data_IF_933372884228
#
_entry.id   IF_933372884228
#
_cell.length_a   1.000
_cell.length_b   1.000
_cell.length_c   1.000
_cell.angle_alpha   90.00
_cell.angle_beta   90.00
_cell.angle_gamma   90.00
#
_symmetry.space_group_name_H-M   'P 1'
#
loop_
_entity.id
_entity.type
_entity.pdbx_description
1 polymer ?
#
# COMPACT_ATOMS: atom_id res chain seq x y z
N UNK A 1 4.76 -11.48 -22.65
CA UNK A 1 5.08 -12.16 -21.86
C UNK A 1 6.11 -12.85 -22.38
N UNK A 2 7.88 -12.29 -21.87
CA UNK A 2 8.22 -13.33 -22.55
C UNK A 2 8.59 -14.67 -21.27
N UNK A 3 8.56 -16.10 -22.42
CA UNK A 3 8.93 -16.99 -21.54
C UNK A 3 10.15 -17.25 -20.92
N UNK A 4 10.77 -18.19 -19.44
CA UNK A 4 12.20 -18.43 -19.08
C UNK A 4 13.10 -18.90 -20.60
N UNK A 5 13.82 -17.95 -20.92
CA UNK A 5 15.17 -18.20 -21.89
C UNK A 5 16.72 -18.80 -21.61
N UNK A 6 16.42 -19.13 -19.79
CA UNK A 6 17.65 -19.64 -18.94
C UNK A 6 18.13 -20.52 -19.15
N UNK A 7 17.28 -22.04 -19.58
CA UNK A 7 17.86 -23.27 -19.13
C UNK A 7 18.76 -24.26 -19.75
N UNK A 8 18.15 -23.99 -21.69
CA UNK A 8 19.00 -24.43 -22.29
C UNK A 8 19.36 -23.17 -23.07
N UNK A 9 20.22 -22.06 -22.53
CA UNK A 9 20.80 -21.58 -23.50
C UNK A 9 22.41 -21.52 -23.70
N UNK A 10 22.89 -21.71 -23.36
CA UNK A 10 24.39 -22.42 -23.29
C UNK A 10 24.13 -24.01 -24.32
N UNK A 11 23.31 -24.86 -24.68
CA UNK A 11 23.47 -25.73 -25.04
C UNK A 11 22.75 -25.01 -26.81
N UNK A 12 21.49 -24.14 -26.56
CA UNK A 12 21.36 -22.95 -27.81
C UNK A 12 22.72 -22.31 -28.69
N UNK A 13 23.05 -21.73 -27.46
CA UNK A 13 24.57 -21.15 -28.23
C UNK A 13 25.81 -21.90 -28.87
N UNK A 14 25.87 -23.57 -28.22
CA UNK A 14 26.77 -24.32 -28.59
C UNK A 14 26.53 -24.95 -30.04
N UNK A 15 25.07 -25.12 -30.05
CA UNK A 15 24.69 -25.74 -31.71
C UNK A 15 25.22 -24.80 -32.67
N UNK A 16 24.42 -23.27 -32.29
CA UNK A 16 24.98 -22.18 -33.23
C UNK A 16 25.80 -21.67 -33.75
N UNK A 17 27.36 -21.48 -32.66
CA UNK A 17 28.48 -21.58 -32.29
C UNK A 17 28.95 -23.02 -33.52
N UNK A 18 28.55 -23.82 -33.73
CA UNK A 18 29.13 -25.17 -34.03
C UNK A 18 28.53 -25.21 -35.65
N UNK A 19 27.53 -24.74 -35.98
CA UNK A 19 26.77 -24.28 -37.28
C UNK A 19 27.23 -23.13 -37.89
N UNK A 20 27.72 -22.07 -37.22
CA UNK A 20 28.35 -20.82 -38.30
C UNK A 20 30.30 -21.39 -38.25
N UNK A 21 30.03 -22.21 -37.27
CA UNK A 21 31.94 -22.45 -37.60
C UNK A 21 32.53 -23.39 -38.67
N UNK A 22 30.65 -24.16 -38.93
CA UNK A 22 30.94 -25.08 -40.13
C UNK A 22 30.06 -24.07 -41.61
N UNK A 23 29.64 -22.95 -41.35
CA UNK A 23 29.76 -22.09 -42.69
C UNK A 23 27.95 -22.27 -43.13
N UNK A 24 27.89 -22.91 -42.38
CA UNK A 24 25.99 -23.62 -42.47
C UNK A 24 24.83 -22.46 -42.31
N UNK A 25 24.06 -22.40 -43.36
CA UNK A 25 22.99 -21.43 -42.93
C UNK A 25 22.18 -22.20 -42.41
N UNK A 26 21.02 -21.35 -42.01
CA UNK A 26 19.56 -22.32 -41.09
C UNK A 26 18.69 -23.12 -42.43
N UNK A 27 18.91 -22.49 -43.67
CA UNK A 27 18.39 -23.09 -44.69
C UNK A 27 19.47 -24.26 -45.08
N UNK A 28 20.60 -24.46 -44.88
CA UNK A 28 21.28 -25.48 -45.10
C UNK A 28 21.48 -26.36 -44.50
N UNK A 29 20.73 -26.53 -42.86
CA UNK A 29 19.82 -27.26 -41.77
C UNK A 29 18.93 -27.79 -42.53
N UNK A 30 17.70 -27.08 -42.88
CA UNK A 30 16.51 -27.33 -43.24
C UNK A 30 16.80 -28.43 -44.36
N UNK A 31 17.56 -28.04 -45.58
CA UNK A 31 17.71 -29.02 -46.88
C UNK A 31 18.25 -30.28 -46.07
N UNK A 32 19.17 -30.84 -45.48
CA UNK A 32 20.18 -31.83 -44.23
C UNK A 32 19.09 -32.74 -43.51
N UNK A 33 18.55 -31.67 -42.51
CA UNK A 33 17.70 -32.41 -41.63
C UNK A 33 16.50 -32.54 -41.55
N UNK A 34 15.56 -31.28 -42.54
CA UNK A 34 14.01 -31.25 -42.87
C UNK A 34 14.09 -30.61 -41.09
N UNK A 35 14.92 -30.13 -40.73
CA UNK A 35 14.19 -29.30 -39.22
C UNK A 35 14.08 -27.97 -39.73
N UNK A 36 12.59 -27.27 -39.91
CA UNK A 36 12.63 -25.97 -40.28
C UNK A 36 13.13 -24.87 -39.20
N UNK A 37 13.35 -23.69 -40.65
CA UNK A 37 14.53 -22.43 -40.21
C UNK A 37 13.78 -22.06 -38.95
N UNK A 38 12.50 -22.01 -38.74
CA UNK A 38 11.93 -21.63 -36.91
C UNK A 38 12.41 -22.67 -35.66
N UNK A 39 12.40 -23.75 -36.46
CA UNK A 39 12.86 -24.56 -35.29
C UNK A 39 14.14 -24.65 -34.66
N UNK A 40 15.22 -24.28 -35.80
CA UNK A 40 16.14 -24.03 -36.00
C UNK A 40 16.71 -22.65 -34.99
N UNK A 41 15.89 -21.78 -35.07
CA UNK A 41 16.21 -21.00 -34.34
C UNK A 41 15.71 -20.97 -32.93
N UNK A 42 14.64 -21.87 -32.10
CA UNK A 42 14.17 -22.13 -31.48
C UNK A 42 14.97 -23.12 -30.73
N UNK A 43 15.72 -23.98 -31.44
CA UNK A 43 16.64 -25.07 -31.25
C UNK A 43 18.65 -24.42 -30.45
N UNK A 44 18.70 -22.91 -31.43
CA UNK A 44 19.61 -22.29 -31.09
C UNK A 44 19.61 -21.00 -30.11
N UNK A 45 18.39 -20.44 -29.39
CA UNK A 45 17.74 -19.68 -28.70
C UNK A 45 17.30 -20.60 -26.83
N UNK A 46 17.70 -21.97 -27.38
CA UNK A 46 17.24 -22.68 -26.53
C UNK A 46 15.82 -22.34 -26.29
N UNK A 47 14.63 -22.37 -26.79
CA UNK A 47 13.35 -21.97 -26.73
C UNK A 47 12.94 -23.37 -26.99
N UNK A 48 13.23 -24.50 -26.13
CA UNK A 48 12.78 -25.84 -26.52
C UNK A 48 11.09 -25.99 -25.94
N UNK A 49 10.78 -25.58 -25.04
CA UNK A 49 9.32 -25.20 -24.93
C UNK A 49 8.37 -24.75 -26.05
N UNK A 50 8.98 -24.35 -26.84
CA UNK A 50 7.95 -24.35 -27.89
C UNK A 50 7.93 -25.20 -29.24
N UNK A 51 9.22 -26.01 -29.21
CA UNK A 51 9.09 -27.16 -29.81
C UNK A 51 8.04 -28.19 -29.19
N UNK A 52 7.58 -29.42 -30.35
CA UNK A 52 6.48 -29.96 -29.47
C UNK A 52 7.76 -31.34 -29.37
N UNK A 53 7.62 -31.77 -27.68
CA UNK A 53 8.32 -32.48 -26.74
C UNK A 53 8.60 -33.80 -27.46
N UNK A 54 8.10 -34.46 -28.31
CA UNK A 54 7.50 -35.92 -28.78
C UNK A 54 8.51 -35.48 -30.28
N UNK A 55 9.36 -34.39 -30.73
CA UNK A 55 9.89 -34.11 -31.79
C UNK A 55 11.53 -33.21 -31.37
N UNK A 56 11.49 -33.14 -29.82
CA UNK A 56 12.87 -32.28 -29.85
C UNK A 56 14.19 -33.36 -29.71
N UNK A 57 13.61 -34.41 -28.85
CA UNK A 57 15.15 -35.25 -28.83
C UNK A 57 15.85 -36.02 -30.71
N UNK A 58 14.02 -36.06 -31.25
CA UNK A 58 14.82 -36.12 -33.06
C UNK A 58 15.30 -35.07 -33.54
N UNK A 59 14.77 -34.20 -33.08
CA UNK A 59 15.46 -32.83 -33.80
C UNK A 59 16.75 -32.49 -33.17
N UNK A 60 17.14 -32.58 -31.64
CA UNK A 60 18.36 -32.70 -31.29
C UNK A 60 19.52 -33.89 -31.73
N UNK A 61 19.29 -35.22 -32.12
CA UNK A 61 19.91 -36.08 -32.43
C UNK A 61 20.39 -35.45 -34.02
N UNK A 62 19.17 -35.54 -35.41
CA UNK A 62 19.58 -35.18 -36.57
C UNK A 62 20.73 -33.69 -36.48
N UNK A 63 20.57 -32.73 -35.62
CA UNK A 63 21.29 -31.48 -35.80
C UNK A 63 22.50 -31.82 -35.30
N UNK A 64 22.68 -32.38 -33.80
CA UNK A 64 24.18 -33.07 -33.28
C UNK A 64 24.57 -34.09 -34.84
N UNK A 65 24.27 -34.70 -34.88
CA UNK A 65 24.30 -35.65 -35.87
C UNK A 65 24.91 -34.73 -37.15
N UNK A 66 24.42 -33.37 -37.72
CA UNK A 66 24.83 -32.59 -38.80
C UNK A 66 26.24 -31.94 -38.96
N UNK A 67 25.93 -31.30 -37.47
CA UNK A 67 27.22 -30.97 -36.76
C UNK A 67 28.67 -31.58 -36.68
N UNK A 68 28.49 -32.81 -36.19
CA UNK A 68 29.59 -33.84 -35.96
C UNK A 68 29.91 -33.73 -34.45
N UNK A 69 28.88 -33.46 -33.69
CA UNK A 69 28.54 -32.93 -32.30
C UNK A 69 28.62 -34.41 -31.51
N UNK A 70 29.47 -34.90 -30.59
CA UNK A 70 29.32 -36.28 -30.16
C UNK A 70 27.54 -35.83 -29.27
N UNK A 71 26.16 -36.91 -29.73
CA UNK A 71 25.27 -37.18 -29.33
C UNK A 71 24.73 -37.19 -27.95
N UNK A 72 25.47 -38.29 -26.85
CA UNK A 72 25.31 -38.04 -25.71
C UNK A 72 25.79 -36.96 -24.90
N UNK A 73 26.41 -36.09 -25.41
CA UNK A 73 26.87 -34.43 -24.44
C UNK A 73 25.94 -33.51 -25.31
N UNK A 74 25.11 -33.61 -26.34
CA UNK A 74 24.35 -32.65 -26.39
C UNK A 74 22.75 -33.25 -25.89
N UNK A 75 22.76 -34.44 -25.18
CA UNK A 75 21.80 -35.51 -24.72
C UNK A 75 22.04 -34.80 -23.13
N UNK A 76 22.95 -34.94 -22.35
CA UNK A 76 23.74 -34.61 -21.18
C UNK A 76 23.00 -33.50 -21.08
N UNK A 77 23.36 -32.51 -21.84
CA UNK A 77 23.44 -30.79 -21.31
C UNK A 77 21.39 -30.51 -21.47
N UNK A 78 20.95 -31.23 -22.61
CA UNK A 78 19.58 -30.85 -22.48
C UNK A 78 19.06 -31.77 -21.07
N UNK A 79 19.45 -32.53 -20.83
CA UNK A 79 18.79 -32.98 -19.33
C UNK A 79 19.30 -32.58 -18.00
N UNK A 80 20.12 -31.93 -17.97
CA UNK A 80 20.64 -30.93 -17.29
C UNK A 80 19.88 -29.73 -16.72
N UNK A 81 19.38 -29.03 -18.24
CA UNK A 81 18.53 -28.37 -17.97
C UNK A 81 17.23 -28.57 -17.98
N UNK A 82 17.21 -29.94 -17.49
CA UNK A 82 15.35 -30.37 -17.46
C UNK A 82 15.03 -30.53 -16.00
N UNK A 83 16.01 -30.95 -15.72
CA UNK A 83 16.49 -31.37 -13.97
C UNK A 83 16.16 -29.56 -13.42
N UNK A 84 17.04 -28.57 -13.60
CA UNK A 84 16.98 -27.22 -13.51
C UNK A 84 15.30 -26.40 -13.83
N UNK A 85 15.06 -27.00 -14.99
CA UNK A 85 13.55 -26.51 -15.11
C UNK A 85 12.62 -27.05 -14.19
N UNK A 86 12.87 -28.42 -13.89
CA UNK A 86 11.33 -28.90 -12.81
C UNK A 86 11.35 -28.53 -11.37
N UNK A 87 13.02 -28.94 -11.12
CA UNK A 87 13.39 -27.89 -9.32
C UNK A 87 13.20 -26.50 -9.13
N UNK A 88 12.82 -25.62 -10.22
CA UNK A 88 12.71 -24.57 -10.44
C UNK A 88 11.01 -24.36 -10.17
N UNK A 89 10.40 -24.80 -11.06
CA UNK A 89 8.78 -25.30 -11.40
C UNK A 89 8.42 -25.69 -9.80
N UNK A 90 8.82 -26.78 -9.19
CA UNK A 90 8.51 -27.49 -7.90
C UNK A 90 8.67 -26.22 -7.13
N UNK A 91 9.71 -25.57 -6.42
CA UNK A 91 9.90 -24.34 -6.06
C UNK A 91 8.77 -23.45 -5.90
N UNK A 92 8.15 -22.88 -7.36
CA UNK A 92 7.62 -22.03 -7.54
C UNK A 92 6.06 -22.12 -6.83
N UNK A 93 5.67 -23.68 -7.26
CA UNK A 93 4.52 -24.44 -7.44
C UNK A 93 4.80 -24.30 -5.67
N UNK A 94 5.75 -24.89 -5.16
CA UNK A 94 5.30 -24.62 -3.34
C UNK A 94 4.84 -23.00 -2.95
N UNK A 95 5.67 -22.03 -3.32
CA UNK A 95 6.05 -20.76 -2.94
C UNK A 95 3.95 -20.33 -3.00
N UNK A 96 3.64 -21.02 -4.51
CA UNK A 96 2.17 -20.64 -5.19
C UNK A 96 1.13 -21.00 -4.22
N UNK A 97 1.42 -21.99 -3.28
CA UNK A 97 0.69 -23.32 -2.36
C UNK A 97 0.30 -22.64 -1.23
N UNK A 98 1.64 -21.84 -0.98
CA UNK A 98 2.03 -20.83 0.82
C UNK A 98 0.66 -20.00 0.55
N UNK A 99 0.99 -19.43 -0.53
CA UNK A 99 0.34 -17.65 -1.09
C UNK A 99 -1.32 -17.83 -0.98
N UNK A 100 -1.91 -18.96 -1.60
CA UNK A 100 -3.23 -19.30 -1.04
C UNK A 100 -4.10 -19.39 -0.39
N UNK A 101 -3.03 -19.49 1.24
CA UNK A 101 -4.16 -20.11 2.45
C UNK A 101 -4.37 -18.92 3.14
N UNK A 102 -3.83 -17.85 2.92
CA UNK A 102 -4.14 -16.27 3.92
C UNK A 102 -5.21 -15.76 3.55
N UNK A 103 -5.92 -15.94 2.43
CA UNK A 103 -6.90 -15.33 1.30
C UNK A 103 -8.43 -14.66 2.71
N UNK A 104 -9.03 -15.75 3.73
CA UNK A 104 -10.08 -14.44 4.13
C UNK A 104 -9.54 -14.01 5.70
N UNK A 105 -8.85 -14.64 6.12
CA UNK A 105 -7.95 -13.88 7.65
C UNK A 105 -7.86 -12.31 7.68
N UNK A 106 -6.80 -12.13 6.07
CA UNK A 106 -6.44 -10.72 6.12
C UNK A 106 -7.77 -9.94 5.92
N UNK A 107 -8.64 -10.23 5.08
CA UNK A 107 -9.58 -9.56 4.93
C UNK A 107 -10.33 -8.45 5.93
N UNK A 108 -10.49 -9.43 6.98
CA UNK A 108 -11.43 -9.00 8.31
C UNK A 108 -11.03 -8.15 8.80
N UNK A 109 -9.97 -8.77 9.22
CA UNK A 109 -8.97 -8.14 10.13
C UNK A 109 -8.96 -6.44 9.37
N UNK A 110 -8.76 -6.00 8.26
CA UNK A 110 -8.39 -5.17 7.23
C UNK A 110 -9.67 -4.06 7.72
N UNK A 111 -11.01 -4.82 7.99
CA UNK A 111 -12.52 -4.32 8.49
C UNK A 111 -12.42 -3.78 9.73
N UNK A 112 -12.01 -4.84 10.55
CA UNK A 112 -11.81 -4.33 11.98
C UNK A 112 -10.99 -3.09 12.05
N UNK A 113 -9.89 -3.03 11.29
CA UNK A 113 -8.36 -2.10 12.04
C UNK A 113 -9.52 -0.82 11.28
N UNK A 114 -10.64 -0.51 10.04
CA UNK A 114 -11.32 0.25 9.76
C UNK A 114 -12.19 0.68 10.96
N UNK A 115 -13.08 -0.08 11.23
CA UNK A 115 -13.95 0.06 11.88
C UNK A 115 -13.26 0.66 13.85
N UNK A 116 -12.08 0.21 13.47
CA UNK A 116 -10.86 0.77 15.43
C UNK A 116 -11.10 2.25 14.62
N UNK A 117 -10.21 2.51 13.58
CA UNK A 117 -10.23 3.85 13.20
C UNK A 117 -11.16 4.87 12.96
N UNK A 118 -12.44 4.14 12.95
CA UNK A 118 -13.70 5.23 12.83
C UNK A 118 -14.46 5.30 14.38
N UNK A 119 -14.08 4.39 15.57
CA UNK A 119 -14.15 4.85 16.27
C UNK A 119 -13.29 5.44 17.16
N UNK A 120 -12.06 5.34 17.00
CA UNK A 120 -11.22 6.15 17.49
C UNK A 120 -11.21 7.80 17.23
N UNK A 121 -11.62 8.12 15.91
CA UNK A 121 -12.14 9.53 15.45
C UNK A 121 -13.57 9.67 15.82
N UNK A 122 -14.45 8.83 16.09
CA UNK A 122 -15.41 9.40 16.50
C UNK A 122 -15.68 9.42 18.17
N UNK A 123 -15.12 9.23 18.83
CA UNK A 123 -14.65 9.20 20.40
C UNK A 123 -13.93 9.99 20.43
N UNK A 124 -12.24 11.10 19.42
CA UNK A 124 -11.61 12.45 19.35
C UNK A 124 -12.66 13.34 19.21
N UNK A 125 -13.54 13.22 18.49
CA UNK A 125 -14.54 14.62 17.88
C UNK A 125 -15.80 14.59 19.51
N UNK A 126 -15.98 13.49 20.26
CA UNK A 126 -16.60 13.47 21.09
C UNK A 126 -16.09 14.14 22.17
N UNK A 127 -15.01 14.15 22.34
CA UNK A 127 -13.49 14.49 23.72
C UNK A 127 -13.65 15.88 23.04
N UNK A 128 -13.27 16.43 22.12
CA UNK A 128 -13.34 17.43 21.31
C UNK A 128 -14.27 18.63 21.67
N UNK A 129 -15.76 18.05 21.63
CA UNK A 129 -16.94 18.27 21.70
C UNK A 129 -17.50 19.42 23.50
N UNK A 130 -17.04 18.03 24.33
CA UNK A 130 -17.20 18.51 25.35
C UNK A 130 -15.98 19.20 25.77
N UNK A 131 -14.98 19.34 25.38
CA UNK A 131 -14.00 20.35 25.78
C UNK A 131 -14.79 21.49 25.92
N UNK A 132 -14.99 21.82 23.75
CA UNK A 132 -16.02 23.40 23.96
C UNK A 132 -17.13 23.79 25.20
N UNK A 133 -18.04 23.08 25.48
CA UNK A 133 -19.38 22.78 26.47
C UNK A 133 -18.42 23.31 27.97
N UNK A 134 -17.43 23.54 28.01
CA UNK A 134 -17.31 23.84 29.71
C UNK A 134 -16.32 25.42 29.78
N UNK A 135 -16.58 26.05 28.78
CA UNK A 135 -16.17 27.38 29.08
C UNK A 135 -17.44 28.04 29.47
N UNK A 136 -17.61 29.03 30.28
CA UNK A 136 -18.24 29.97 30.91
C UNK A 136 -17.94 31.25 29.85
N UNK A 137 -19.08 31.85 29.36
CA UNK A 137 -18.91 32.75 28.22
C UNK A 137 -20.15 33.30 29.31
N UNK A 138 -19.40 34.91 29.28
CA UNK A 138 -20.16 36.16 29.77
C UNK A 138 -20.48 36.98 28.51
N UNK A 139 -21.33 37.36 28.42
CA UNK A 139 -22.00 38.53 27.46
C UNK A 139 -22.84 39.75 28.26
N UNK A 140 -22.36 41.16 27.62
CA UNK A 140 -22.92 42.14 28.21
C UNK A 140 -23.46 42.72 27.11
N UNK A 141 -24.97 42.17 27.22
CA UNK A 141 -26.45 42.96 26.46
C UNK A 141 -26.62 44.33 27.09
N UNK A 142 -26.14 45.34 28.19
CA UNK A 142 -26.76 45.96 28.56
C UNK A 142 -25.14 47.23 27.99
N UNK A 143 -26.26 48.87 28.64
CA UNK A 143 -26.01 50.04 27.87
C UNK A 143 -24.15 50.42 28.54
N UNK A 144 -24.13 49.77 30.04
CA UNK A 144 -22.81 50.32 30.77
C UNK A 144 -21.95 49.51 30.69
N UNK A 145 -20.33 49.48 31.44
CA UNK A 145 -19.33 49.00 30.96
C UNK A 145 -19.64 47.92 32.24
N UNK A 146 -19.21 46.50 32.39
CA UNK A 146 -19.07 45.63 33.23
C UNK A 146 -17.04 45.30 33.47
N UNK A 147 -17.02 45.05 34.89
CA UNK A 147 -15.86 44.90 35.26
C UNK A 147 -15.97 43.35 35.65
N UNK A 148 -14.77 42.58 34.63
CA UNK A 148 -14.91 41.26 35.33
C UNK A 148 -13.05 40.95 35.96
N UNK A 149 -13.13 40.93 37.36
CA UNK A 149 -11.81 40.23 37.90
C UNK A 149 -11.72 38.75 38.10
N UNK A 150 -10.44 38.15 37.19
CA UNK A 150 -10.09 36.62 37.53
C UNK A 150 -8.60 36.52 37.73
N UNK A 151 -8.32 36.18 39.19
CA UNK A 151 -6.75 35.72 39.12
C UNK A 151 -5.88 36.93 39.36
N UNK A 152 -6.53 38.28 39.64
CA UNK A 152 -5.37 39.27 39.55
C UNK A 152 -5.60 40.00 38.24
N UNK A 153 -6.33 39.51 36.89
CA UNK A 153 -6.72 40.37 36.09
C UNK A 153 -8.13 40.69 35.52
N UNK A 154 -7.88 41.88 35.41
CA UNK A 154 -9.09 42.84 35.12
C UNK A 154 -9.74 43.28 33.84
N UNK A 155 -10.93 42.84 33.36
CA UNK A 155 -11.50 42.74 32.01
C UNK A 155 -13.27 44.35 31.99
N UNK A 156 -12.00 44.72 31.46
CA UNK A 156 -14.05 45.67 30.80
C UNK A 156 -14.50 45.20 30.04
N UNK A 157 -15.82 45.39 30.18
CA UNK A 157 -16.76 44.76 28.98
C UNK A 157 -17.45 45.32 28.55
N UNK A 158 -17.46 45.89 27.39
CA UNK A 158 -18.52 47.08 26.43
C UNK A 158 -19.50 46.73 26.21
N UNK A 159 -20.51 47.13 26.04
CA UNK A 159 -22.02 46.68 25.24
C UNK A 159 -21.75 45.82 24.24
N UNK A 160 -22.53 44.65 24.14
CA UNK A 160 -22.71 43.82 23.23
C UNK A 160 -21.01 42.62 22.81
N UNK A 161 -20.23 43.11 23.78
CA UNK A 161 -19.15 42.15 23.86
C UNK A 161 -19.35 40.93 24.91
N UNK A 162 -18.66 39.99 24.60
CA UNK A 162 -18.47 38.90 24.89
C UNK A 162 -17.31 38.00 25.56
N UNK A 163 -16.47 37.58 26.50
CA UNK A 163 -15.72 37.10 27.07
C UNK A 163 -15.80 35.65 27.37
N UNK A 164 -14.74 34.72 26.96
CA UNK A 164 -15.11 33.12 27.72
C UNK A 164 -14.02 33.24 28.40
N UNK A 165 -14.22 32.19 29.39
CA UNK A 165 -13.67 31.95 30.72
C UNK A 165 -13.46 30.25 30.64
N UNK A 166 -12.58 29.89 31.41
CA UNK A 166 -12.09 28.55 31.80
C UNK A 166 -12.84 28.54 33.29
N UNK A 167 -13.81 27.85 33.70
CA UNK A 167 -14.25 28.12 34.86
C UNK A 167 -13.06 27.13 36.09
N UNK A 168 -11.63 27.79 35.77
CA UNK A 168 -10.93 27.18 37.15
C UNK A 168 -10.64 28.18 37.91
N UNK A 169 -11.89 29.30 38.29
CA UNK A 169 -11.53 29.87 39.60
C UNK A 169 -12.63 30.70 39.89
N UNK A 170 -13.25 31.50 40.78
CA UNK A 170 -13.84 32.33 41.29
C UNK A 170 -13.66 33.91 40.66
N UNK A 171 -14.86 34.05 39.89
CA UNK A 171 -14.62 35.02 38.59
C UNK A 171 -15.98 36.14 39.47
N UNK A 172 -14.96 37.00 39.77
CA UNK A 172 -15.71 38.70 40.35
C UNK A 172 -16.52 39.25 39.27
N UNK A 173 -17.94 40.14 39.44
CA UNK A 173 -18.18 40.44 38.57
C UNK A 173 -18.66 42.06 39.02
N UNK A 174 -18.49 43.11 38.48
CA UNK A 174 -18.43 44.05 39.36
C UNK A 174 -19.37 45.31 38.09
N UNK A 175 -20.62 45.43 38.18
CA UNK A 175 -21.36 46.13 37.30
C UNK A 175 -22.53 47.03 37.77
N UNK A 176 -21.74 48.52 37.98
CA UNK A 176 -22.31 49.19 38.85
C UNK A 176 -23.55 49.90 38.34
N UNK A 177 -23.84 49.97 36.64
CA UNK A 177 -24.82 50.27 35.82
C UNK A 177 -25.72 49.46 35.81
N UNK A 178 -25.75 48.65 36.35
CA UNK A 178 -26.87 47.25 36.42
C UNK A 178 -27.31 46.83 35.22
N UNK A 179 -25.81 46.99 34.32
CA UNK A 179 -26.59 46.52 32.85
C UNK A 179 -27.00 44.78 32.96
N UNK A 180 -27.68 44.62 31.66
CA UNK A 180 -28.25 42.90 31.51
C UNK A 180 -26.48 42.41 31.06
N UNK A 181 -26.32 41.69 32.09
CA UNK A 181 -25.12 40.41 31.85
C UNK A 181 -25.70 38.98 31.74
N UNK A 182 -25.41 38.51 30.87
CA UNK A 182 -25.75 36.73 30.11
C UNK A 182 -24.72 36.12 30.29
N UNK A 183 -25.03 35.39 31.47
CA UNK A 183 -24.14 34.11 31.79
C UNK A 183 -24.57 32.62 30.85
N UNK A 184 -23.18 32.26 30.22
CA UNK A 184 -23.64 30.87 29.66
C UNK A 184 -22.89 29.90 29.98
N UNK A 185 -23.12 28.52 30.78
CA UNK A 185 -22.59 27.18 30.66
C UNK A 185 -23.11 26.79 30.14
N UNK A 186 -22.51 25.71 29.22
CA UNK A 186 -22.91 24.75 28.29
C UNK A 186 -24.33 25.02 27.33
N UNK A 187 -25.34 24.57 27.90
CA UNK A 187 -26.78 24.90 27.34
C UNK A 187 -27.77 25.65 28.20
N UNK A 188 -26.75 26.25 29.66
CA UNK A 188 -27.16 26.99 30.66
C UNK A 188 -27.38 28.61 30.03
N UNK A 189 -28.26 29.44 30.40
CA UNK A 189 -28.12 30.54 29.87
C UNK A 189 -29.04 31.98 31.19
N UNK A 190 -28.39 32.62 31.91
CA UNK A 190 -29.21 33.19 32.75
C UNK A 190 -28.71 34.60 32.76
N UNK A 191 -29.75 35.46 32.80
CA UNK A 191 -29.51 37.06 32.59
C UNK A 191 -29.45 37.83 34.03
N UNK A 192 -28.84 38.00 34.54
CA UNK A 192 -28.65 39.31 35.40
C UNK A 192 -27.95 40.45 35.65
N UNK A 193 -28.57 41.21 36.35
CA UNK A 193 -28.72 43.04 36.40
C UNK A 193 -28.29 43.02 37.75
N UNK A 194 -27.70 42.64 38.39
CA UNK A 194 -27.29 42.89 39.91
C UNK A 194 -25.84 44.01 39.69
N UNK A 195 -25.72 44.82 40.92
CA UNK A 195 -24.27 45.55 41.13
C UNK A 195 -22.66 44.91 41.59
N UNK A 196 -22.84 43.82 42.33
CA UNK A 196 -21.99 42.72 42.31
C UNK A 196 -21.95 41.50 42.54
N UNK A 197 -21.42 40.55 42.02
CA UNK A 197 -21.77 39.27 42.23
C UNK A 197 -20.46 38.42 41.81
N UNK A 198 -20.33 36.80 42.30
CA UNK A 198 -19.26 36.24 42.16
C UNK A 198 -19.85 34.85 41.62
N UNK A 199 -19.38 34.32 40.54
CA UNK A 199 -19.75 33.04 39.51
C UNK A 199 -18.52 32.28 40.07
N UNK A 200 -18.84 30.76 40.54
CA UNK A 200 -17.81 29.67 40.72
C UNK A 200 -18.02 28.74 39.90
#
# INVERSE_FOLDING_TARGET
>A
MTRPIGQWQELGRMLRQRRNYLLLTPEDVFDKTHISVETVDRLETGSFNEIPAIYLQDFLKRYAALLGLPEQRVFDQYSDGLTDYETKREKERHLSRMKTRVGPLTRWLKYLAGILAIVILTQTLVVVKLLEETQLRIRNDGPGIVTLTSNHNTYALASRESLRFSSSGPLKISNPDKSVVVIQYGQYEKEVSWTEFEVR
#
